data_IF_361684258973
#
_entry.id   IF_361684258973
#
_cell.length_a   1.000
_cell.length_b   1.000
_cell.length_c   1.000
_cell.angle_alpha   90.00
_cell.angle_beta   90.00
_cell.angle_gamma   90.00
#
_symmetry.space_group_name_H-M   'P 1'
#
loop_
_entity.id
_entity.type
_entity.pdbx_description
1 polymer ?
#
# COMPACT_ATOMS: atom_id res chain seq x y z
N UNK A 1 -11.56 -19.76 20.63
CA UNK A 1 -10.70 -20.77 20.83
C UNK A 1 -9.46 -19.79 19.95
N UNK A 2 -8.13 -19.79 20.34
CA UNK A 2 -7.08 -19.37 19.07
C UNK A 2 -7.01 -20.13 18.10
N UNK A 3 -7.54 -19.71 17.13
CA UNK A 3 -6.98 -20.23 15.39
C UNK A 3 -5.78 -20.17 15.16
N UNK A 4 -5.62 -21.98 15.63
CA UNK A 4 -4.36 -22.36 15.89
C UNK A 4 -3.84 -22.65 14.08
N UNK A 5 -3.81 -21.78 13.58
CA UNK A 5 -3.53 -21.74 11.95
C UNK A 5 -2.28 -22.75 11.81
N UNK A 6 -1.95 -23.55 10.95
CA UNK A 6 -1.14 -24.22 10.82
C UNK A 6 0.35 -22.85 10.46
N UNK A 7 1.40 -23.29 10.88
CA UNK A 7 2.45 -22.23 10.88
C UNK A 7 3.83 -22.27 10.57
N UNK A 8 4.09 -22.02 9.26
CA UNK A 8 5.70 -21.73 9.05
C UNK A 8 5.93 -20.91 9.59
N UNK A 9 7.22 -20.94 10.21
CA UNK A 9 8.27 -20.30 11.60
C UNK A 9 9.05 -20.11 10.38
N UNK A 10 9.80 -18.61 10.01
CA UNK A 10 11.46 -18.35 9.70
C UNK A 10 12.09 -17.53 10.65
N UNK A 11 12.93 -17.72 10.70
CA UNK A 11 14.13 -16.89 11.39
C UNK A 11 14.98 -15.78 9.97
N UNK A 12 14.95 -14.85 10.43
CA UNK A 12 15.11 -13.88 9.08
C UNK A 12 16.68 -13.46 9.66
N UNK A 13 18.16 -13.76 9.52
CA UNK A 13 19.57 -12.85 10.06
C UNK A 13 19.85 -12.79 8.59
N UNK A 14 20.61 -11.41 9.11
CA UNK A 14 21.15 -10.57 7.66
C UNK A 14 20.67 -11.13 6.03
N UNK A 15 19.63 -10.91 6.19
CA UNK A 15 18.76 -11.40 4.82
C UNK A 15 19.13 -12.79 4.65
N UNK A 16 19.49 -13.77 5.29
CA UNK A 16 19.25 -15.03 5.30
C UNK A 16 18.22 -15.93 6.00
N UNK A 17 16.95 -16.53 5.35
CA UNK A 17 15.86 -17.18 6.09
C UNK A 17 16.54 -18.40 5.89
N UNK A 18 16.17 -19.26 7.70
CA UNK A 18 16.24 -20.55 7.91
C UNK A 18 14.70 -20.90 8.55
N UNK A 19 14.58 -22.34 8.76
CA UNK A 19 12.98 -22.43 9.37
C UNK A 19 13.82 -22.90 10.92
N UNK A 20 12.36 -22.30 11.30
CA UNK A 20 12.55 -22.61 12.78
C UNK A 20 11.61 -23.68 13.10
N UNK A 21 10.56 -23.42 12.61
CA UNK A 21 9.04 -24.59 12.24
C UNK A 21 8.76 -24.91 11.05
N UNK A 22 8.53 -26.03 11.03
CA UNK A 22 7.75 -26.26 9.51
C UNK A 22 6.30 -26.74 9.75
N UNK A 23 5.67 -26.43 8.60
CA UNK A 23 4.13 -26.99 8.62
C UNK A 23 3.82 -27.63 7.19
N UNK A 24 2.81 -28.23 6.74
CA UNK A 24 2.48 -28.84 5.73
C UNK A 24 1.90 -28.30 5.01
N UNK A 25 2.17 -27.95 4.17
CA UNK A 25 1.04 -27.92 2.67
C UNK A 25 0.49 -28.21 2.18
N UNK A 26 -0.47 -28.31 2.30
CA UNK A 26 -1.88 -29.28 1.56
C UNK A 26 -2.56 -28.47 0.39
N UNK A 27 -2.54 -29.52 -0.51
CA UNK A 27 -3.66 -28.73 -1.66
C UNK A 27 -5.13 -28.52 -1.25
N UNK A 28 -5.50 -27.56 -2.17
CA UNK A 28 -7.02 -27.14 -1.68
C UNK A 28 -7.04 -26.49 -0.05
N UNK A 29 -6.07 -26.34 0.67
CA UNK A 29 -5.92 -25.12 1.76
C UNK A 29 -6.06 -23.83 1.88
N UNK A 30 -7.63 -23.06 2.13
CA UNK A 30 -7.75 -21.89 2.37
C UNK A 30 -7.19 -21.46 3.63
N UNK A 31 -6.69 -19.92 3.70
CA UNK A 31 -6.35 -19.17 4.97
C UNK A 31 -6.58 -20.41 6.28
N UNK A 32 -5.72 -21.15 6.09
CA UNK A 32 -5.22 -22.51 7.48
C UNK A 32 -3.95 -22.45 7.21
N UNK A 33 -3.30 -21.69 6.54
CA UNK A 33 -1.40 -21.95 6.48
C UNK A 33 -0.98 -20.24 6.26
N UNK A 34 -0.19 -19.77 7.33
CA UNK A 34 0.49 -18.61 7.76
C UNK A 34 1.94 -18.22 7.76
N UNK A 35 2.85 -17.77 7.30
CA UNK A 35 3.86 -17.31 7.41
C UNK A 35 4.39 -16.65 8.38
N UNK A 36 4.96 -16.54 9.49
CA UNK A 36 5.66 -15.91 10.15
C UNK A 36 7.19 -15.71 10.31
N UNK A 37 7.66 -14.40 10.25
CA UNK A 37 8.83 -14.53 10.09
C UNK A 37 9.26 -13.56 11.43
N UNK A 38 10.41 -13.96 12.26
CA UNK A 38 10.72 -13.44 13.08
C UNK A 38 12.48 -13.00 12.93
N UNK A 39 12.18 -11.72 12.91
CA UNK A 39 13.47 -10.80 12.61
C UNK A 39 14.67 -11.10 13.86
N UNK A 40 16.00 -11.24 13.47
CA UNK A 40 16.70 -11.46 14.53
C UNK A 40 18.06 -10.45 14.36
N UNK A 41 17.94 -9.49 13.62
CA UNK A 41 18.72 -8.17 13.68
C UNK A 41 18.01 -7.13 13.43
N UNK A 42 18.72 -5.83 14.02
CA UNK A 42 18.02 -4.44 13.81
C UNK A 42 18.00 -3.86 11.91
N UNK A 43 18.51 -4.69 11.46
CA UNK A 43 18.21 -4.29 9.62
C UNK A 43 17.12 -3.90 9.30
N UNK A 44 16.08 -4.73 9.23
CA UNK A 44 14.73 -4.70 9.46
C UNK A 44 13.73 -3.84 10.17
N UNK A 45 14.33 -3.17 11.19
CA UNK A 45 13.51 -2.46 11.73
C UNK A 45 13.23 -1.01 10.92
N UNK A 46 11.96 -0.61 11.50
CA UNK A 46 11.31 0.83 10.73
C UNK A 46 11.39 0.38 9.26
N UNK A 47 11.44 -0.82 8.60
CA UNK A 47 10.89 -1.12 7.07
C UNK A 47 9.30 -1.41 6.99
N UNK A 48 8.83 -1.71 6.21
CA UNK A 48 7.62 -1.79 5.79
C UNK A 48 7.81 -3.18 5.39
N UNK A 49 7.83 -4.83 5.46
CA UNK A 49 7.95 -5.68 5.07
C UNK A 49 6.90 -6.63 4.39
N UNK A 50 7.50 -6.69 3.07
CA UNK A 50 6.54 -7.69 2.23
C UNK A 50 7.00 -8.83 1.75
N UNK A 51 6.15 -10.30 2.22
CA UNK A 51 6.84 -11.60 1.76
C UNK A 51 6.46 -11.29 0.17
N UNK A 52 7.74 -12.39 -0.65
CA UNK A 52 7.32 -12.99 -1.96
C UNK A 52 7.23 -14.50 -2.27
N UNK A 53 5.86 -14.33 -2.75
CA UNK A 53 5.60 -15.77 -2.89
C UNK A 53 5.92 -15.86 -4.55
N UNK A 54 6.43 -17.51 -4.85
CA UNK A 54 6.45 -17.68 -6.29
C UNK A 54 6.32 -19.20 -6.30
N UNK A 55 5.24 -19.64 -7.41
CA UNK A 55 4.95 -21.03 -7.42
C UNK A 55 6.57 -21.33 -8.48
N UNK A 56 6.99 -22.79 -7.97
CA UNK A 56 8.04 -23.17 -8.51
C UNK A 56 8.94 -22.85 -7.83
N UNK A 57 10.25 -23.70 -7.71
CA UNK A 57 11.39 -23.01 -7.66
C UNK A 57 12.23 -21.99 -8.57
N UNK A 58 12.59 -21.12 -7.68
CA UNK A 58 13.41 -20.19 -8.34
C UNK A 58 14.94 -20.15 -8.83
N UNK A 59 14.70 -20.58 -9.82
CA UNK A 59 15.90 -20.69 -10.55
C UNK A 59 15.19 -19.62 -12.03
N UNK A 60 16.30 -18.04 -11.94
CA UNK A 60 16.19 -17.75 -13.29
C UNK A 60 15.16 -17.22 -14.13
N UNK A 61 14.10 -18.00 -14.14
CA UNK A 61 13.33 -17.78 -14.90
C UNK A 61 11.82 -17.69 -14.57
N UNK A 62 11.85 -16.56 -13.76
CA UNK A 62 9.87 -16.58 -13.46
C UNK A 62 9.33 -15.22 -14.13
N UNK A 63 8.32 -15.32 -14.81
CA UNK A 63 7.44 -14.54 -15.23
C UNK A 63 6.56 -13.84 -14.47
N UNK A 64 6.79 -12.70 -14.28
CA UNK A 64 5.85 -11.79 -13.61
C UNK A 64 4.33 -12.36 -12.72
N UNK A 65 3.67 -13.17 -13.90
CA UNK A 65 2.74 -13.96 -13.89
C UNK A 65 2.42 -14.58 -12.14
N UNK A 66 3.67 -15.47 -12.11
CA UNK A 66 3.37 -16.20 -11.14
C UNK A 66 4.57 -15.45 -9.64
N UNK A 67 4.34 -14.52 -9.52
CA UNK A 67 5.06 -13.71 -8.31
C UNK A 67 3.58 -13.04 -7.60
N UNK A 68 3.62 -13.12 -6.23
CA UNK A 68 2.74 -12.91 -5.40
C UNK A 68 3.09 -12.29 -4.35
N UNK A 69 3.15 -10.91 -3.55
CA UNK A 69 3.29 -9.89 -2.89
C UNK A 69 2.23 -9.65 -1.64
N UNK A 70 3.10 -9.80 -0.10
CA UNK A 70 1.69 -10.15 0.87
C UNK A 70 2.24 -9.24 1.81
N UNK A 71 1.78 -8.02 1.90
CA UNK A 71 2.50 -7.34 3.23
C UNK A 71 2.21 -8.16 4.45
N UNK A 72 3.43 -8.03 5.48
CA UNK A 72 2.95 -8.74 7.07
C UNK A 72 2.69 -7.56 7.49
N UNK A 73 1.23 -8.43 8.50
CA UNK A 73 0.72 -7.92 9.55
C UNK A 73 1.56 -7.38 10.84
N UNK A 74 1.27 -6.74 11.65
CA UNK A 74 1.93 -6.53 13.32
C UNK A 74 2.45 -7.22 13.84
N UNK A 75 1.99 -8.56 13.61
CA UNK A 75 2.82 -9.71 14.36
C UNK A 75 3.84 -10.36 13.33
N UNK A 76 4.20 -10.32 12.33
CA UNK A 76 5.16 -10.16 11.07
C UNK A 76 4.87 -11.68 10.30
N UNK A 77 3.53 -11.32 10.26
CA UNK A 77 2.44 -12.55 9.85
C UNK A 77 1.75 -12.39 8.48
N UNK A 78 1.90 -13.34 7.66
CA UNK A 78 0.90 -13.64 6.44
C UNK A 78 0.58 -14.72 5.93
N UNK A 79 -0.76 -14.41 5.50
CA UNK A 79 -1.28 -15.82 4.81
C UNK A 79 -0.43 -16.20 3.91
N UNK A 80 -0.79 -17.92 3.39
CA UNK A 80 0.44 -18.27 1.51
C UNK A 80 -1.07 -18.65 1.23
N UNK A 81 -0.45 -17.58 -0.24
CA UNK A 81 -1.63 -17.38 -1.10
C UNK A 81 -2.41 -18.62 -1.37
N UNK A 82 -3.45 -18.36 -1.64
CA UNK A 82 -4.23 -19.85 -1.69
C UNK A 82 -4.36 -20.17 -3.56
N UNK A 83 -3.63 -19.25 -4.71
CA UNK A 83 -3.45 -20.03 -5.85
C UNK A 83 -1.97 -20.83 -5.78
N UNK A 84 -0.87 -20.67 -4.31
CA UNK A 84 0.02 -21.49 -4.28
C UNK A 84 -0.11 -23.09 -3.74
N UNK A 85 -1.46 -23.02 -3.44
CA UNK A 85 -2.25 -24.15 -2.91
C UNK A 85 -3.33 -24.84 -3.89
N UNK A 86 -3.56 -24.07 -4.71
CA UNK A 86 -4.55 -24.83 -5.68
C UNK A 86 -4.04 -26.12 -6.29
N UNK A 87 -2.96 -26.14 -6.37
CA UNK A 87 -2.49 -27.59 -6.69
C UNK A 87 -1.63 -27.89 -6.26
N UNK A 88 -0.61 -29.32 -6.23
CA UNK A 88 0.51 -29.55 -5.85
C UNK A 88 1.92 -29.12 -6.38
N UNK A 89 3.05 -29.49 -5.99
CA UNK A 89 4.08 -28.87 -6.53
C UNK A 89 5.17 -28.37 -5.61
N UNK A 90 5.79 -27.18 -6.43
CA UNK A 90 6.67 -26.39 -5.23
C UNK A 90 6.22 -25.16 -5.49
N UNK A 91 6.47 -24.01 -3.90
CA UNK A 91 6.64 -22.67 -3.98
C UNK A 91 7.79 -22.34 -3.39
N UNK A 92 8.11 -20.87 -3.52
CA UNK A 92 9.28 -20.46 -2.77
C UNK A 92 8.50 -19.18 -2.25
N UNK A 93 9.37 -18.81 -1.13
CA UNK A 93 9.30 -17.89 -0.39
C UNK A 93 10.15 -17.12 0.22
N UNK A 94 10.23 -15.93 0.04
CA UNK A 94 11.35 -14.81 0.23
C UNK A 94 10.56 -13.60 0.95
N UNK A 95 11.40 -12.83 1.44
CA UNK A 95 10.94 -11.43 1.83
C UNK A 95 11.65 -10.16 1.85
N UNK A 96 11.39 -9.04 1.39
CA UNK A 96 12.08 -7.63 1.60
C UNK A 96 11.40 -6.99 2.52
N UNK A 97 12.12 -5.53 2.72
CA UNK A 97 12.50 -4.82 3.91
C UNK A 97 12.17 -3.56 3.04
N UNK A 98 11.68 -2.58 3.05
CA UNK A 98 11.88 -1.05 3.02
C UNK A 98 11.64 0.27 3.60
N UNK A 99 12.50 1.01 3.41
CA UNK A 99 12.35 2.23 4.46
C UNK A 99 13.16 3.21 3.92
N UNK A 100 12.56 4.34 3.24
CA UNK A 100 12.93 5.36 2.40
C UNK A 100 13.79 5.00 1.32
N UNK A 101 14.90 5.27 1.14
CA UNK A 101 16.02 4.87 -0.24
C UNK A 101 16.42 3.47 0.18
N UNK A 102 16.45 3.06 1.42
CA UNK A 102 16.85 1.51 2.09
C UNK A 102 16.28 0.23 1.95
N UNK A 103 16.60 -0.30 0.96
CA UNK A 103 16.57 -1.75 0.84
C UNK A 103 16.82 -3.25 1.64
N UNK A 104 16.43 -3.94 1.76
CA UNK A 104 16.88 -5.24 2.51
C UNK A 104 15.97 -5.78 1.64
N UNK A 105 17.10 -7.56 1.37
CA UNK A 105 16.22 -8.21 0.87
C UNK A 105 16.32 -10.07 0.94
N UNK A 106 15.79 -10.71 1.38
CA UNK A 106 16.37 -12.05 1.87
C UNK A 106 16.52 -13.39 0.49
N UNK A 107 17.18 -14.73 1.32
CA UNK A 107 17.09 -15.37 0.38
C UNK A 107 16.10 -15.68 0.26
N UNK A 108 15.54 -17.29 -0.73
CA UNK A 108 14.62 -18.23 -0.75
C UNK A 108 14.21 -18.94 0.18
N UNK A 109 13.29 -19.65 -0.02
CA UNK A 109 13.36 -20.73 1.18
C UNK A 109 11.70 -21.81 0.24
N UNK A 110 12.43 -22.95 -0.10
CA UNK A 110 11.23 -23.59 -0.97
C UNK A 110 10.41 -24.53 0.04
N UNK A 111 9.29 -24.59 -0.42
CA UNK A 111 7.87 -25.71 0.01
C UNK A 111 7.66 -26.54 -0.72
N UNK A 112 6.86 -27.70 -0.63
CA UNK A 112 6.66 -28.38 -1.10
C UNK A 112 4.86 -28.41 -1.10
N UNK A 113 3.84 -28.37 -1.75
CA UNK A 113 2.45 -28.43 -1.67
C UNK A 113 2.51 -29.94 -1.79
N UNK A 114 1.67 -30.56 -1.09
CA UNK A 114 1.24 -32.03 -1.38
C UNK A 114 -0.51 -32.54 -1.39
N UNK A 115 -0.97 -33.38 -1.94
CA UNK A 115 -2.16 -33.84 -2.40
C UNK A 115 -2.36 -33.83 -1.65
N UNK A 116 -4.19 -33.05 -1.69
CA UNK A 116 -4.40 -32.64 -0.77
C UNK A 116 -6.15 -33.72 -0.38
N UNK A 117 -6.92 -34.28 0.34
CA UNK A 117 -8.54 -34.57 0.26
C UNK A 117 -9.45 -34.27 -0.75
N UNK A 118 -9.26 -32.69 -0.57
CA UNK A 118 -10.42 -32.19 -1.26
C UNK A 118 -9.87 -31.45 -2.58
N UNK A 119 -9.28 -31.54 -3.55
CA UNK A 119 -8.17 -30.85 -4.63
C UNK A 119 -9.62 -31.65 -5.84
N UNK A 120 -9.98 -30.36 -6.31
CA UNK A 120 -10.99 -30.11 -7.27
C UNK A 120 -10.22 -29.58 -8.41
N UNK A 121 -9.32 -29.21 -8.75
CA UNK A 121 -8.09 -28.66 -9.32
C UNK A 121 -8.68 -27.27 -9.72
N UNK A 122 -10.03 -26.45 -9.05
CA UNK A 122 -10.46 -25.42 -9.27
C UNK A 122 -9.63 -24.38 -8.22
N UNK A 123 -9.32 -23.24 -8.57
CA UNK A 123 -8.43 -22.27 -7.74
C UNK A 123 -9.55 -21.74 -7.07
N UNK A 124 -9.26 -22.23 -5.65
CA UNK A 124 -10.76 -21.46 -4.91
C UNK A 124 -10.88 -19.76 -4.86
N UNK A 125 -12.17 -19.19 -5.18
CA UNK A 125 -11.90 -17.87 -4.71
C UNK A 125 -11.28 -17.17 -3.54
N UNK A 126 -10.37 -16.76 -3.38
CA UNK A 126 -9.80 -16.01 -2.60
C UNK A 126 -10.89 -15.30 -1.49
N UNK A 127 -10.93 -15.37 -0.16
CA UNK A 127 -11.80 -14.90 0.25
C UNK A 127 -11.03 -13.34 1.02
N UNK A 128 -9.70 -12.86 1.04
CA UNK A 128 -8.90 -12.37 1.12
C UNK A 128 -8.64 -11.27 -0.04
N UNK A 129 -8.60 -9.97 0.81
CA UNK A 129 -8.48 -8.98 -0.48
C UNK A 129 -7.00 -9.05 -0.76
N UNK A 130 -7.33 -8.16 -1.96
CA UNK A 130 -6.35 -8.50 -2.87
C UNK A 130 -5.11 -7.17 -2.50
N UNK A 131 -3.88 -7.36 -3.02
CA UNK A 131 -2.77 -6.42 -2.63
C UNK A 131 -3.30 -5.12 -2.87
N UNK A 132 -4.36 -4.81 -3.20
CA UNK A 132 -4.91 -3.42 -3.91
C UNK A 132 -5.67 -2.84 -2.76
N UNK A 133 -7.01 -3.76 -2.14
CA UNK A 133 -7.57 -3.72 -0.87
C UNK A 133 -6.30 -3.77 0.33
N UNK A 134 -5.89 -4.16 0.37
CA UNK A 134 -4.78 -4.07 1.78
C UNK A 134 -3.67 -2.89 1.18
N UNK A 135 -3.66 -2.34 -0.04
CA UNK A 135 -3.10 -1.03 0.02
C UNK A 135 -4.00 0.21 0.39
N UNK A 136 -5.36 -0.34 0.12
CA UNK A 136 -5.80 1.09 0.38
C UNK A 136 -6.66 0.75 1.77
N UNK A 137 -6.77 -0.19 2.67
CA UNK A 137 -7.00 -0.39 4.25
C UNK A 137 -5.89 0.10 4.97
N UNK A 138 -4.30 0.02 4.15
CA UNK A 138 -3.48 0.71 4.79
C UNK A 138 -3.02 2.37 4.22
N UNK A 139 -3.75 2.75 3.44
CA UNK A 139 -3.78 3.95 3.19
C UNK A 139 -5.13 5.07 4.34
N UNK A 140 -6.46 3.68 4.28
CA UNK A 140 -7.22 4.58 5.10
C UNK A 140 -7.07 4.50 6.38
N UNK A 141 -6.75 3.48 7.32
CA UNK A 141 -5.52 3.70 8.52
C UNK A 141 -4.94 4.56 8.54
N UNK A 142 -3.92 5.20 7.48
CA UNK A 142 -2.67 6.26 7.33
C UNK A 142 -3.38 7.69 7.65
N UNK A 143 -4.94 7.79 6.50
CA UNK A 143 -5.88 8.96 6.58
C UNK A 143 -6.47 9.15 7.99
N UNK A 144 -6.54 8.36 9.37
CA UNK A 144 -7.06 8.68 10.66
C UNK A 144 -5.97 8.92 11.58
N UNK A 145 -4.75 8.76 11.21
CA UNK A 145 -3.91 9.36 12.20
C UNK A 145 -3.70 10.99 11.87
N UNK A 146 -4.42 11.61 11.80
CA UNK A 146 -4.07 12.83 12.66
C UNK A 146 -3.58 13.95 11.26
N UNK A 147 -3.79 13.67 9.94
CA UNK A 147 -3.34 14.66 9.01
C UNK A 147 -4.71 15.35 8.91
N UNK A 148 -3.89 16.39 9.91
CA UNK A 148 -5.30 17.72 10.27
C UNK A 148 -4.29 19.04 9.28
N UNK A 149 -5.18 19.12 7.77
CA UNK A 149 -4.65 20.27 7.07
C UNK A 149 -5.03 21.44 7.82
N UNK A 150 -5.62 21.76 8.56
CA UNK A 150 -6.46 22.93 9.47
C UNK A 150 -5.54 24.14 9.67
N UNK A 151 -3.98 23.63 9.83
CA UNK A 151 -3.11 24.27 9.49
C UNK A 151 -2.46 25.12 8.59
N UNK A 152 -2.64 24.35 7.33
CA UNK A 152 -2.49 24.50 6.10
C UNK A 152 -3.21 25.56 4.96
N UNK A 153 -4.07 24.86 5.21
CA UNK A 153 -5.38 25.59 4.50
C UNK A 153 -6.58 26.22 4.87
N UNK A 154 -6.49 27.63 4.55
CA UNK A 154 -8.33 28.35 4.83
C UNK A 154 -9.18 27.17 4.99
N UNK A 155 -9.90 26.75 5.77
CA UNK A 155 -11.19 26.54 6.12
C UNK A 155 -12.16 26.89 4.88
N UNK A 156 -13.25 26.95 4.25
CA UNK A 156 -13.94 27.35 3.65
C UNK A 156 -14.51 28.84 4.65
N UNK A 157 -14.57 28.85 5.45
CA UNK A 157 -15.48 30.10 6.11
C UNK A 157 -13.92 31.09 5.97
N UNK A 158 -13.16 30.79 6.22
CA UNK A 158 -11.83 31.46 6.10
C UNK A 158 -11.44 31.96 4.89
N UNK A 159 -11.47 31.33 3.73
CA UNK A 159 -11.28 31.27 2.59
C UNK A 159 -12.32 32.46 2.18
N UNK A 160 -13.74 32.55 2.34
CA UNK A 160 -14.63 33.30 2.32
C UNK A 160 -14.57 34.55 2.96
N UNK A 161 -14.11 34.72 4.39
CA UNK A 161 -13.74 36.24 4.90
C UNK A 161 -12.65 36.48 4.07
N UNK A 162 -11.78 36.01 3.67
CA UNK A 162 -10.27 36.34 2.92
C UNK A 162 -10.16 36.76 1.24
N UNK A 163 -11.43 36.25 0.81
CA UNK A 163 -11.39 36.23 -0.33
C UNK A 163 -12.33 37.62 -0.86
N UNK A 164 -12.06 38.33 -1.53
CA UNK A 164 -13.35 39.17 -1.94
C UNK A 164 -14.60 38.46 -2.72
N UNK A 165 -15.89 38.67 -2.45
CA UNK A 165 -17.20 38.01 -3.04
C UNK A 165 -17.02 38.43 -4.38
N UNK A 166 -17.56 38.00 -5.20
CA UNK A 166 -18.42 38.31 -6.16
C UNK A 166 -19.13 39.43 -6.65
N UNK A 167 -19.78 39.58 -5.17
CA UNK A 167 -20.91 40.53 -4.83
C UNK A 167 -20.00 41.89 -4.50
N UNK A 168 -18.60 41.88 -3.98
CA UNK A 168 -17.99 42.79 -3.26
C UNK A 168 -17.27 43.48 -4.96
N UNK A 169 -16.61 42.64 -5.60
CA UNK A 169 -15.74 42.79 -6.73
C UNK A 169 -16.89 43.66 -7.87
N UNK A 170 -18.53 43.22 -7.67
CA UNK A 170 -19.39 43.99 -8.77
C UNK A 170 -19.58 45.56 -8.13
N UNK A 171 -19.09 45.73 -7.06
CA UNK A 171 -20.02 46.72 -6.48
C UNK A 171 -18.37 47.40 -6.88
N UNK A 172 -17.24 46.93 -6.18
CA UNK A 172 -16.17 47.85 -6.60
C UNK A 172 -15.65 48.37 -8.46
N UNK A 173 -16.96 47.80 -8.76
CA UNK A 173 -16.47 47.89 -10.65
C UNK A 173 -17.74 48.74 -10.98
N UNK A 174 -18.91 48.83 -10.20
CA UNK A 174 -20.14 49.80 -10.43
C UNK A 174 -19.69 50.89 -9.30
N UNK A 175 -18.94 51.09 -8.52
CA UNK A 175 -18.29 52.21 -7.90
C UNK A 175 -17.41 52.56 -8.61
N UNK A 176 -16.71 52.23 -9.32
CA UNK A 176 -15.39 52.66 -10.17
C UNK A 176 -15.72 53.99 -11.06
N UNK A 177 -14.95 54.29 -10.87
CA UNK A 177 -15.63 55.68 -11.56
C UNK A 177 -14.82 55.46 -13.02
N UNK A 178 -15.85 55.34 -13.64
CA UNK A 178 -15.46 55.22 -14.85
C UNK A 178 -15.18 56.27 -15.81
N UNK A 179 -13.66 56.57 -15.91
CA UNK A 179 -13.23 57.82 -16.76
C UNK A 179 -14.44 57.68 -18.06
N UNK A 180 -15.12 58.55 -18.02
CA UNK A 180 -15.81 58.72 -19.27
C UNK A 180 -15.27 59.56 -20.43
N UNK A 181 -15.18 58.86 -21.85
CA UNK A 181 -14.37 59.51 -22.67
C UNK A 181 -14.51 61.12 -22.61
N UNK A 182 -15.94 61.65 -21.92
CA UNK A 182 -16.03 63.21 -22.28
C UNK A 182 -15.30 63.71 -21.28
N UNK A 183 -14.57 63.04 -20.05
CA UNK A 183 -13.79 63.37 -19.03
C UNK A 183 -12.48 63.56 -19.36
N UNK A 184 -11.81 62.57 -20.52
CA UNK A 184 -10.72 62.74 -20.97
C UNK A 184 -10.73 63.60 -21.93
N UNK A 185 -11.03 63.96 -22.66
CA UNK A 185 -11.69 64.93 -23.77
C UNK A 185 -11.09 66.18 -23.07
N UNK A 186 -11.70 66.09 -21.76
CA UNK A 186 -12.23 68.05 -21.40
C UNK A 186 -10.38 68.39 -20.82
N UNK A 187 -10.13 67.19 -20.35
CA UNK A 187 -8.13 66.78 -19.65
C UNK A 187 -7.59 67.22 -20.57
N UNK A 188 -7.73 66.67 -21.42
CA UNK A 188 -7.17 66.67 -23.11
C UNK A 188 -6.73 68.40 -23.34
N UNK A 189 -8.17 68.96 -23.31
CA UNK A 189 -8.21 70.68 -23.91
C UNK A 189 -7.84 71.53 -22.82
N UNK A 190 -7.31 71.02 -21.38
CA UNK A 190 -6.85 71.72 -20.90
C UNK A 190 -5.17 71.47 -20.51
N UNK A 191 -5.03 70.70 -20.69
CA UNK A 191 -3.09 70.54 -21.50
C UNK A 191 -2.95 71.37 -22.64
N UNK A 192 -3.69 71.75 -23.84
CA UNK A 192 -3.03 72.04 -25.28
C UNK A 192 -3.07 73.46 -25.21
N UNK A 193 -3.88 74.26 -23.86
CA UNK A 193 -4.13 75.61 -23.98
C UNK A 193 -2.38 76.22 -22.67
#
# INVERSE_FOLDING_TARGET
MPNDSAKIILAVTNGKLSKVRDSLAVEGTINALKVEFQFRTQDWNNTTKTAVFVRGRTTHSTTNADITYVILDDNNECDVPVELLAKDGMFSVGIFGIRDDYRIVSNWMCYRVVDGCYADGSTPIDPNSTIYEQIISMLNNKSEVGHNHDERYYTKGESEDKFISQEEINNIVATADVVDDTKLDTMLEEVLV
#
